data_IF_073033554796
#
_entry.id   IF_073033554796
#
_cell.length_a   1.000
_cell.length_b   1.000
_cell.length_c   1.000
_cell.angle_alpha   90.00
_cell.angle_beta   90.00
_cell.angle_gamma   90.00
#
_symmetry.space_group_name_H-M   'P 1'
#
loop_
_entity.id
_entity.type
_entity.pdbx_description
1 polymer ?
#
# COMPACT_ATOMS: atom_id res chain seq x y z
N UNK A 1 13.42 -2.06 -9.40
CA UNK A 1 13.05 -2.43 -8.55
C UNK A 1 11.61 -3.59 -8.74
N UNK A 2 11.88 -5.11 -8.33
CA UNK A 2 11.15 -5.89 -8.80
C UNK A 2 10.19 -6.11 -7.21
N UNK A 3 8.91 -6.26 -7.59
CA UNK A 3 7.77 -5.89 -6.57
C UNK A 3 7.83 -7.55 -6.53
N UNK A 4 7.41 -8.09 -4.95
CA UNK A 4 7.04 -9.49 -4.35
C UNK A 4 5.41 -9.49 -4.53
N UNK A 5 5.07 -10.43 -4.67
CA UNK A 5 3.68 -10.52 -4.54
C UNK A 5 2.99 -10.09 -3.49
N UNK A 6 3.54 -9.99 -2.40
CA UNK A 6 2.30 -9.45 -1.11
C UNK A 6 2.64 -7.97 -0.90
N UNK A 7 3.59 -7.28 -1.90
CA UNK A 7 3.74 -5.96 -1.83
C UNK A 7 2.85 -5.48 -3.09
N UNK A 8 2.87 -6.17 -4.15
CA UNK A 8 1.55 -5.97 -5.03
C UNK A 8 0.31 -5.96 -4.71
N UNK A 9 0.20 -7.18 -3.71
CA UNK A 9 -0.91 -7.15 -3.43
C UNK A 9 -1.70 -6.37 -2.37
N UNK A 10 -0.90 -5.40 -1.33
CA UNK A 10 -1.05 -4.44 -0.78
C UNK A 10 -1.26 -2.93 -1.82
N UNK A 11 -0.27 -2.84 -2.71
CA UNK A 11 -0.74 -1.68 -3.47
C UNK A 11 -1.82 -1.68 -4.53
N UNK A 12 -2.02 -2.85 -4.79
CA UNK A 12 -3.42 -3.12 -5.47
C UNK A 12 -4.88 -2.76 -4.39
N UNK A 13 -4.66 -2.82 -2.73
CA UNK A 13 -5.69 -2.77 -1.83
C UNK A 13 -5.64 -1.41 -2.28
N UNK A 14 -4.40 -0.69 -1.70
CA UNK A 14 -4.19 0.84 -1.69
C UNK A 14 -4.85 1.44 -2.90
N UNK A 15 -4.89 1.13 -3.93
CA UNK A 15 -5.35 1.18 -5.38
C UNK A 15 -6.91 1.30 -5.04
N UNK A 16 -7.62 0.22 -4.79
CA UNK A 16 -8.99 0.37 -4.61
C UNK A 16 -9.57 1.10 -3.52
N UNK A 17 -8.75 1.30 -2.36
CA UNK A 17 -9.87 2.05 -0.95
C UNK A 17 -8.60 3.28 -0.44
N UNK A 18 -7.67 3.31 -1.42
CA UNK A 18 -6.91 4.91 -0.87
C UNK A 18 -5.70 5.14 0.10
N UNK A 19 -6.19 4.73 0.86
CA UNK A 19 -5.93 4.79 2.42
C UNK A 19 -6.06 3.57 3.44
N UNK A 20 -4.95 3.49 4.05
CA UNK A 20 -4.62 2.15 4.76
C UNK A 20 -3.79 2.71 6.29
N UNK A 21 -3.78 1.80 7.52
CA UNK A 21 -3.21 2.39 8.54
C UNK A 21 -2.18 1.72 8.15
N UNK A 22 -0.66 2.05 8.53
CA UNK A 22 0.29 1.11 8.84
C UNK A 22 0.56 0.05 9.39
N UNK A 23 0.01 0.06 10.14
CA UNK A 23 -0.29 -1.62 11.01
C UNK A 23 -1.15 -2.40 10.21
N UNK A 24 -2.15 -2.45 9.41
CA UNK A 24 -2.52 -3.07 8.54
C UNK A 24 -2.03 -3.03 7.35
N UNK A 25 -1.57 -2.63 6.62
CA UNK A 25 0.17 -2.87 5.82
C UNK A 25 0.64 -3.55 5.71
N UNK A 26 1.39 -3.80 7.20
CA UNK A 26 2.32 -5.02 7.45
C UNK A 26 1.56 -6.28 7.77
N UNK A 27 0.30 -6.02 8.08
CA UNK A 27 -0.84 -7.41 8.40
C UNK A 27 -0.76 -7.66 6.45
N UNK A 28 -0.96 -7.10 5.81
CA UNK A 28 -0.98 -7.45 4.30
C UNK A 28 0.21 -8.08 3.85
N UNK A 29 1.38 -7.60 3.87
CA UNK A 29 2.58 -8.00 3.86
C UNK A 29 2.91 -9.17 4.25
N UNK A 30 1.89 -9.18 5.14
CA UNK A 30 2.60 -10.94 6.08
C UNK A 30 2.23 -11.91 5.87
N UNK A 31 2.06 -12.76 4.53
CA UNK A 31 1.10 -13.41 4.48
C UNK A 31 1.73 -14.93 4.66
N UNK A 32 2.57 -14.63 5.34
CA UNK A 32 2.87 -16.44 5.87
C UNK A 32 2.46 -16.33 7.65
N UNK A 33 2.17 -14.93 7.96
CA UNK A 33 1.61 -14.80 9.42
C UNK A 33 2.49 -14.95 9.89
N UNK A 34 3.66 -14.50 9.98
CA UNK A 34 4.95 -14.61 10.92
C UNK A 34 5.42 -13.99 11.71
N UNK A 35 4.24 -12.86 11.77
CA UNK A 35 4.62 -11.91 12.86
C UNK A 35 5.56 -11.17 13.00
N UNK A 36 6.94 -11.37 12.11
CA UNK A 36 7.42 -10.69 12.34
C UNK A 36 7.92 -9.52 11.50
N UNK A 37 7.25 -8.22 12.45
CA UNK A 37 7.11 -6.60 12.42
C UNK A 37 8.26 -5.89 11.62
N UNK A 38 9.72 -6.99 12.15
CA UNK A 38 10.96 -5.86 11.22
C UNK A 38 11.06 -6.29 10.24
N UNK A 39 10.96 -7.89 9.99
CA UNK A 39 10.68 -8.03 8.47
C UNK A 39 10.02 -7.19 7.94
N UNK A 40 8.76 -6.99 8.14
CA UNK A 40 7.84 -6.70 7.15
C UNK A 40 7.70 -5.00 7.35
N UNK A 41 8.37 -4.55 7.87
CA UNK A 41 8.99 -3.08 8.13
C UNK A 41 9.83 -2.78 6.56
N UNK A 42 11.08 -3.94 6.54
CA UNK A 42 11.46 -4.11 5.57
C UNK A 42 11.32 -4.16 4.13
N UNK A 43 10.31 -5.14 4.23
CA UNK A 43 9.01 -5.01 2.94
C UNK A 43 8.60 -4.14 2.56
N UNK A 44 8.34 -2.98 3.52
CA UNK A 44 7.38 -1.87 3.42
C UNK A 44 7.96 -0.91 2.59
N UNK A 45 9.83 -0.33 3.24
CA UNK A 45 10.70 0.40 3.11
C UNK A 45 10.52 0.88 1.82
N UNK A 46 10.45 -0.15 1.04
CA UNK A 46 11.18 -0.25 -0.72
C UNK A 46 9.87 0.91 -1.29
N UNK A 47 8.84 0.07 -0.68
CA UNK A 47 7.25 1.35 -1.20
C UNK A 47 7.09 2.54 -1.20
N UNK A 48 8.27 2.98 -0.12
CA UNK A 48 7.78 4.41 0.50
C UNK A 48 9.17 4.82 -0.15
N UNK A 49 10.61 4.02 -0.15
CA UNK A 49 11.51 5.00 -0.86
C UNK A 49 11.59 5.41 -2.41
N UNK A 50 10.94 4.06 -3.20
CA UNK A 50 10.76 4.31 -4.47
C UNK A 50 9.23 5.33 -5.25
N UNK A 51 8.37 6.03 -4.04
CA UNK A 51 7.65 6.71 -4.23
C UNK A 51 6.35 5.43 -4.79
N UNK A 52 5.97 4.09 -4.39
CA UNK A 52 4.64 3.64 -4.56
C UNK A 52 3.72 3.96 -3.62
N UNK A 53 4.31 4.13 -1.95
CA UNK A 53 3.16 5.15 -1.37
C UNK A 53 3.59 6.00 -0.26
N UNK A 54 2.66 6.70 -0.08
CA UNK A 54 3.17 7.69 0.67
C UNK A 54 2.60 7.42 2.51
N UNK A 55 3.63 7.48 3.85
CA UNK A 55 3.15 7.62 4.67
C UNK A 55 2.84 8.74 5.47
N UNK A 56 2.02 8.73 6.13
CA UNK A 56 1.34 10.25 6.71
C UNK A 56 2.13 10.11 8.00
N UNK A 57 1.57 11.74 9.15
CA UNK A 57 2.62 11.08 10.07
C UNK A 57 1.32 10.79 11.24
N UNK A 58 -0.04 10.82 11.01
CA UNK A 58 -0.51 9.88 11.53
C UNK A 58 -0.87 8.28 11.60
N UNK A 59 0.17 7.97 10.45
CA UNK A 59 0.21 6.55 10.17
C UNK A 59 -0.87 5.95 9.35
N UNK A 60 -1.27 6.98 8.54
CA UNK A 60 -1.76 6.06 6.92
C UNK A 60 -0.84 6.33 6.36
N UNK A 61 -1.06 5.17 5.24
CA UNK A 61 -0.31 4.74 4.18
C UNK A 61 -1.56 5.36 2.99
N UNK A 62 -0.62 5.96 1.87
CA UNK A 62 -2.28 6.31 0.87
C UNK A 62 -0.82 5.82 -0.37
N UNK A 63 -1.90 5.47 -1.71
CA UNK A 63 -0.36 5.19 -2.76
C UNK A 63 -0.33 6.32 -3.36
N UNK A 64 0.50 6.79 -3.85
CA UNK A 64 0.86 7.88 -5.08
C UNK A 64 0.85 7.04 -6.23
N UNK A 65 0.63 8.12 -7.51
CA UNK A 65 0.82 7.90 -8.92
C UNK A 65 1.55 6.75 -9.59
N UNK A 66 2.32 6.69 -8.84
CA UNK A 66 3.28 5.56 -9.57
C UNK A 66 2.61 4.39 -9.11
N UNK A 67 2.42 4.39 -8.00
CA UNK A 67 1.58 2.79 -7.54
C UNK A 67 0.63 2.74 -8.19
N UNK A 68 -0.58 3.85 -9.04
CA UNK A 68 -1.69 3.85 -9.10
C UNK A 68 -1.61 3.02 -10.57
N UNK A 69 0.14 3.73 -11.56
CA UNK A 69 0.24 3.01 -12.31
C UNK A 69 0.14 1.97 -13.00
N UNK A 70 0.47 0.89 -11.69
CA UNK A 70 0.30 -0.50 -12.00
C UNK A 70 -0.97 -0.97 -12.23
N UNK A 71 -1.58 -0.51 -11.51
CA UNK A 71 -3.19 -0.90 -11.66
C UNK A 71 -4.28 -0.15 -12.40
N UNK A 72 -4.07 0.51 -13.72
CA UNK A 72 -4.91 1.38 -14.52
C UNK A 72 -6.15 1.15 -14.37
N UNK A 73 -6.98 -0.63 -13.85
CA UNK A 73 -7.94 -0.61 -14.62
C UNK A 73 -8.87 -0.75 -12.78
N UNK A 74 -7.94 -0.44 -11.99
CA UNK A 74 -8.56 -0.29 -10.72
C UNK A 74 -9.32 1.41 -10.66
N UNK A 75 -10.52 1.36 -10.08
CA UNK A 75 -11.20 3.09 -10.13
C UNK A 75 -11.18 2.87 -8.28
N UNK A 76 -11.15 3.63 -7.78
CA UNK A 76 -10.99 3.84 -6.46
C UNK A 76 -12.24 3.72 -5.69
N UNK A 77 -12.77 3.15 -4.68
CA UNK A 77 -14.07 2.61 -4.11
C UNK A 77 -14.35 4.31 -3.72
N UNK A 78 -13.17 4.65 -2.81
CA UNK A 78 -13.85 6.10 -2.13
C UNK A 78 -13.68 6.59 -3.36
N UNK A 79 -14.59 7.26 -3.52
CA UNK A 79 -14.11 7.95 -4.73
C UNK A 79 -14.56 9.60 -4.10
N UNK A 80 -13.20 9.85 -4.13
CA UNK A 80 -13.32 11.23 -3.43
C UNK A 80 -15.12 11.88 -3.57
N UNK A 81 -15.10 12.17 -3.84
CA UNK A 81 -16.04 13.07 -4.23
C UNK A 81 -16.65 12.92 -4.19
N UNK A 82 -17.03 11.52 -4.02
CA UNK A 82 -18.30 11.37 -3.68
C UNK A 82 -19.06 12.32 -4.41
N UNK A 83 -18.18 12.58 -4.16
CA UNK A 83 -18.81 13.13 -4.72
C UNK A 83 -19.43 14.23 -5.29
N UNK A 84 -18.69 14.27 -5.44
CA UNK A 84 -19.37 14.48 -6.39
C UNK A 84 -20.91 14.70 -6.79
#
# INVERSE_FOLDING_TARGET
>A
MKLHNNQIGLLRHLARFQMLAYPDCLEMLDTEQTGDRTALSYAFRPLTKNKYVSKQKDGGVSILAKGRALFPDITPLISAGGGA
#
